data_IF_374936848158
#
_entry.id   IF_374936848158
#
_cell.length_a   1.000
_cell.length_b   1.000
_cell.length_c   1.000
_cell.angle_alpha   90.00
_cell.angle_beta   90.00
_cell.angle_gamma   90.00
#
_symmetry.space_group_name_H-M   'P 1'
#
loop_
_entity.id
_entity.type
_entity.pdbx_description
1 polymer ?
#
# COMPACT_ATOMS: atom_id res chain seq x y z
N UNK A 1 -11.95 -10.83 -17.39
CA UNK A 1 -11.67 -11.73 -15.98
C UNK A 1 -11.50 -10.22 -15.47
N UNK A 2 -12.67 -9.05 -15.19
CA UNK A 2 -13.09 -7.74 -15.19
C UNK A 2 -12.98 -7.32 -13.80
N UNK A 3 -13.48 -8.23 -12.53
CA UNK A 3 -14.47 -7.92 -11.81
C UNK A 3 -13.56 -7.33 -10.32
N UNK A 4 -12.24 -8.28 -10.39
CA UNK A 4 -11.66 -7.94 -8.75
C UNK A 4 -10.80 -6.32 -8.97
N UNK A 5 -10.72 -5.61 -9.94
CA UNK A 5 -10.31 -4.03 -10.30
C UNK A 5 -11.09 -3.58 -9.44
N UNK A 6 -12.80 -3.94 -9.93
CA UNK A 6 -13.79 -3.07 -9.24
C UNK A 6 -14.10 -3.64 -7.58
N UNK A 7 -13.59 -4.93 -7.16
CA UNK A 7 -14.55 -5.17 -5.86
C UNK A 7 -13.66 -3.84 -5.04
N UNK A 8 -14.53 -3.40 -3.89
CA UNK A 8 -14.44 -2.70 -2.83
C UNK A 8 -13.09 -3.21 -2.21
N UNK A 9 -12.86 -4.12 -1.77
CA UNK A 9 -11.96 -4.84 -1.04
C UNK A 9 -10.79 -4.40 -1.95
N UNK A 10 -9.90 -4.56 -3.31
CA UNK A 10 -9.24 -4.45 -3.76
C UNK A 10 -8.99 -2.84 -3.44
N UNK A 11 -10.00 -2.21 -4.01
CA UNK A 11 -9.87 -0.49 -3.65
C UNK A 11 -9.54 -0.33 -2.27
N UNK A 12 -10.32 -0.85 -1.11
CA UNK A 12 -9.81 -0.40 0.15
C UNK A 12 -8.39 -0.87 0.66
N UNK A 13 -7.71 -1.84 0.22
CA UNK A 13 -6.56 -2.62 0.44
C UNK A 13 -5.23 -1.75 -0.66
N UNK A 14 -5.74 -1.25 -1.86
CA UNK A 14 -4.29 -1.63 -2.78
C UNK A 14 -4.84 0.30 -3.15
N UNK A 15 -3.80 1.10 -3.57
CA UNK A 15 -4.03 2.26 -4.05
C UNK A 15 -3.31 2.28 -5.72
N UNK A 16 -3.29 1.34 -6.45
CA UNK A 16 -2.72 0.78 -7.80
C UNK A 16 -3.67 1.74 -8.76
N UNK A 17 -5.26 1.51 -8.33
CA UNK A 17 -5.93 2.68 -8.93
C UNK A 17 -6.02 3.98 -8.98
N UNK A 18 -5.29 4.11 -7.84
CA UNK A 18 -5.49 5.85 -8.36
C UNK A 18 -4.00 6.75 -8.42
N UNK A 19 -3.51 6.03 -9.34
CA UNK A 19 -2.00 6.54 -9.83
C UNK A 19 -2.59 6.18 -11.57
N UNK A 20 -2.12 7.09 -11.98
CA UNK A 20 -1.91 7.17 -13.69
C UNK A 20 -0.89 6.54 -14.31
N UNK A 21 -0.67 5.85 -15.41
CA UNK A 21 0.60 5.42 -15.55
C UNK A 21 1.61 7.05 -16.28
N UNK A 22 2.76 6.94 -15.67
CA UNK A 22 3.37 8.09 -16.58
C UNK A 22 4.04 7.54 -17.33
N UNK A 23 4.41 6.36 -17.88
CA UNK A 23 5.51 5.96 -19.27
C UNK A 23 5.01 5.97 -20.48
N UNK A 24 4.24 7.65 -20.65
CA UNK A 24 3.06 7.80 -21.71
C UNK A 24 4.67 8.30 -23.14
N UNK A 25 4.65 8.53 -24.07
CA UNK A 25 5.58 9.17 -25.07
C UNK A 25 5.24 10.37 -25.71
N UNK A 26 3.95 10.89 -25.22
CA UNK A 26 3.47 11.88 -25.14
C UNK A 26 3.39 12.90 -23.71
N UNK A 27 4.97 13.90 -24.19
CA UNK A 27 5.33 15.40 -23.25
C UNK A 27 4.04 15.72 -22.00
N UNK A 28 2.95 15.96 -22.94
CA UNK A 28 2.00 16.42 -22.18
C UNK A 28 0.88 16.19 -21.18
N UNK A 29 0.78 14.40 -21.87
CA UNK A 29 -0.05 13.21 -21.03
C UNK A 29 0.64 13.25 -19.97
N UNK A 30 2.32 12.76 -20.20
CA UNK A 30 3.32 12.59 -19.27
C UNK A 30 3.31 13.77 -17.64
N UNK A 31 2.93 14.76 -18.20
CA UNK A 31 3.31 16.16 -17.11
C UNK A 31 1.71 16.08 -16.26
N UNK A 32 0.70 15.58 -17.30
CA UNK A 32 -0.63 15.78 -16.75
C UNK A 32 -0.48 14.49 -15.84
N UNK A 33 0.14 13.37 -15.67
CA UNK A 33 -0.30 12.33 -15.35
C UNK A 33 0.64 12.42 -14.10
N UNK A 34 1.88 12.84 -13.83
CA UNK A 34 3.01 13.12 -13.06
C UNK A 34 1.94 14.11 -11.88
N UNK A 35 1.79 15.38 -12.77
CA UNK A 35 0.89 16.44 -11.73
C UNK A 35 -0.40 15.54 -10.74
N UNK A 36 -1.56 15.07 -11.53
CA UNK A 36 -2.33 14.53 -10.60
C UNK A 36 -1.89 13.30 -9.63
N UNK A 37 -0.44 12.34 -10.19
CA UNK A 37 -0.14 11.30 -8.66
C UNK A 37 0.46 12.21 -7.81
N UNK A 38 1.23 13.48 -8.02
CA UNK A 38 1.24 14.17 -6.89
C UNK A 38 0.42 14.98 -6.20
N UNK A 39 -0.85 15.29 -6.75
CA UNK A 39 -1.78 15.88 -6.08
C UNK A 39 -2.52 14.75 -5.10
N UNK A 40 -2.44 13.12 -5.74
CA UNK A 40 -3.30 12.48 -5.15
C UNK A 40 -2.30 11.70 -3.50
N UNK A 41 -1.04 12.26 -3.96
CA UNK A 41 0.20 11.74 -2.83
C UNK A 41 -0.17 11.51 -1.50
N UNK A 42 -1.11 12.92 -0.82
CA UNK A 42 -1.70 12.65 0.60
C UNK A 42 -2.48 11.37 0.71
N UNK A 43 -3.50 10.86 -0.16
CA UNK A 43 -3.80 9.49 0.21
C UNK A 43 -3.48 8.57 0.40
N UNK A 44 -1.77 8.31 -0.22
CA UNK A 44 -1.14 7.25 0.35
C UNK A 44 -0.91 7.13 1.79
N UNK A 45 -1.16 8.29 2.30
CA UNK A 45 -1.03 8.29 4.05
C UNK A 45 -1.96 7.41 5.24
N UNK A 46 -2.96 7.66 4.01
CA UNK A 46 -3.94 7.03 4.90
C UNK A 46 -4.38 5.82 4.50
N UNK A 47 -3.81 4.71 3.27
CA UNK A 47 -3.69 3.86 2.94
C UNK A 47 -2.47 3.36 4.10
N UNK A 48 -1.36 3.79 4.28
CA UNK A 48 -0.27 3.78 5.36
C UNK A 48 -1.05 3.47 6.69
N UNK A 49 -1.69 4.21 6.90
CA UNK A 49 -2.29 4.17 8.42
C UNK A 49 -3.24 2.80 8.34
N UNK A 50 -3.50 2.58 7.69
CA UNK A 50 -4.42 1.03 7.53
C UNK A 50 -3.88 -0.20 7.76
N UNK A 51 -2.60 0.08 7.17
CA UNK A 51 -1.50 -1.20 6.52
C UNK A 51 -0.89 -1.36 8.06
N UNK A 52 -0.64 -0.48 8.52
CA UNK A 52 0.30 -0.01 10.23
C UNK A 52 -0.95 -0.63 11.28
N UNK A 53 -1.56 -0.47 11.31
CA UNK A 53 -3.09 -0.69 12.32
C UNK A 53 -3.00 -2.49 12.02
N UNK A 54 -3.33 -2.49 10.27
CA UNK A 54 -3.41 -4.22 10.20
C UNK A 54 -1.87 -5.05 10.59
N UNK A 55 -0.93 -4.40 10.74
CA UNK A 55 0.18 -4.69 10.94
C UNK A 55 0.40 -4.96 12.62
N UNK A 56 -0.30 -4.10 13.18
CA UNK A 56 0.17 -3.75 14.65
C UNK A 56 -1.03 -4.89 15.29
N UNK A 57 -1.83 -4.85 14.64
CA UNK A 57 -3.38 -5.83 14.87
C UNK A 57 -2.31 -7.83 14.86
N UNK A 58 -2.15 -7.40 13.92
CA UNK A 58 -1.02 -9.27 13.82
C UNK A 58 -0.24 -9.61 14.57
N UNK A 59 0.60 -8.63 14.65
CA UNK A 59 1.36 -8.71 15.60
C UNK A 59 1.11 -9.03 17.37
N UNK A 60 0.21 -8.16 17.37
CA UNK A 60 -0.14 -8.50 18.80
C UNK A 60 -1.12 -9.65 18.88
N UNK A 61 -2.05 -9.91 17.55
CA UNK A 61 -2.15 -11.78 17.95
C UNK A 61 -1.16 -12.77 17.90
N UNK A 62 0.10 -12.44 17.15
CA UNK A 62 0.84 -13.38 17.41
C UNK A 62 1.82 -13.30 18.54
N UNK A 63 1.71 -12.26 19.40
CA UNK A 63 2.36 -12.13 20.56
C UNK A 63 1.17 -13.02 21.84
N UNK A 64 -0.01 -12.45 21.32
CA UNK A 64 -0.72 -13.51 22.18
C UNK A 64 -0.82 -15.30 22.20
N UNK A 65 -1.09 -15.46 21.14
CA UNK A 65 -1.27 -16.54 20.45
C UNK A 65 0.40 -17.95 21.37
N UNK A 66 1.31 -17.13 21.05
CA UNK A 66 2.68 -17.32 21.28
C UNK A 66 2.99 -18.99 22.20
N UNK A 67 1.82 -18.89 23.32
CA UNK A 67 1.73 -19.50 24.72
C UNK A 67 0.95 -20.72 24.44
N UNK A 68 0.13 -20.95 23.15
CA UNK A 68 -0.76 -21.84 23.23
C UNK A 68 -0.42 -22.14 22.25
N UNK A 69 -0.03 -22.04 20.10
CA UNK A 69 -0.41 -22.58 19.41
C UNK A 69 0.69 -22.00 18.42
N UNK A 70 1.91 -23.04 18.40
CA UNK A 70 3.14 -22.06 17.73
C UNK A 70 3.08 -21.86 16.19
N UNK A 71 2.32 -23.20 15.24
CA UNK A 71 2.24 -23.17 13.97
C UNK A 71 0.82 -21.81 13.86
N UNK A 72 0.14 -21.30 14.59
CA UNK A 72 -0.62 -20.45 14.00
C UNK A 72 -0.17 -19.02 14.06
N UNK A 73 1.00 -18.94 15.30
CA UNK A 73 1.37 -17.84 15.33
C UNK A 73 2.73 -17.36 14.54
N UNK A 74 3.02 -18.88 13.46
CA UNK A 74 4.13 -18.66 12.22
C UNK A 74 3.26 -17.71 11.09
N UNK A 75 1.73 -17.89 11.03
CA UNK A 75 1.11 -17.38 9.92
C UNK A 75 0.39 -15.88 10.43
N UNK A 76 0.47 -15.24 11.76
CA UNK A 76 0.70 -14.50 12.15
C UNK A 76 1.69 -13.52 11.78
N UNK A 77 2.73 -13.81 12.25
CA UNK A 77 4.31 -13.31 11.81
C UNK A 77 4.58 -13.30 10.24
N UNK A 78 4.55 -14.23 9.30
CA UNK A 78 4.25 -14.25 8.19
C UNK A 78 3.71 -13.21 7.60
N UNK A 79 2.10 -13.14 8.30
CA UNK A 79 1.03 -12.24 7.07
C UNK A 79 1.89 -10.48 7.48
N UNK A 80 2.21 -10.10 8.86
CA UNK A 80 2.81 -8.95 9.73
C UNK A 80 3.64 -8.99 8.77
N UNK A 81 5.00 -9.65 8.62
CA UNK A 81 5.96 -9.10 7.40
C UNK A 81 5.56 -8.71 6.17
N UNK A 82 4.03 -9.81 5.43
CA UNK A 82 4.07 -9.42 3.88
C UNK A 82 3.28 -7.58 4.16
N UNK A 83 2.60 -7.32 5.30
CA UNK A 83 1.96 -5.96 5.15
C UNK A 83 3.31 -4.92 5.88
N UNK A 84 4.66 -5.35 6.12
CA UNK A 84 5.40 -4.55 6.47
C UNK A 84 6.07 -4.12 5.21
N UNK A 85 5.97 -5.17 4.28
CA UNK A 85 6.61 -4.84 2.55
C UNK A 85 5.53 -3.89 2.50
N UNK A 86 4.34 -4.18 2.37
CA UNK A 86 3.41 -2.87 1.81
C UNK A 86 3.27 -1.76 2.12
N UNK A 87 3.81 -2.02 3.68
CA UNK A 87 3.80 -0.33 4.20
C UNK A 87 5.37 0.11 3.33
N UNK A 88 6.35 -0.54 3.35
CA UNK A 88 7.50 0.30 2.78
C UNK A 88 7.18 0.78 1.19
N UNK A 89 6.82 -0.41 0.30
CA UNK A 89 6.41 0.26 -0.76
C UNK A 89 5.21 1.91 -0.84
N UNK A 90 4.44 1.57 -0.06
CA UNK A 90 3.65 3.01 0.37
C UNK A 90 4.65 4.06 0.41
N UNK A 91 5.42 3.65 1.50
CA UNK A 91 6.34 4.90 1.95
C UNK A 91 7.75 5.18 1.06
N UNK A 92 8.18 4.41 0.21
CA UNK A 92 9.03 4.65 -0.66
C UNK A 92 8.16 5.71 -1.98
N UNK A 93 6.75 4.89 -2.28
CA UNK A 93 5.93 5.82 -3.31
C UNK A 93 5.66 7.02 -3.18
N UNK A 94 5.85 7.04 -1.91
CA UNK A 94 5.23 8.82 -1.09
C UNK A 94 6.25 9.79 -1.06
N UNK A 95 7.84 9.19 -0.64
CA UNK A 95 9.19 9.85 -0.80
C UNK A 95 8.83 10.26 -1.81
N UNK A 96 9.10 9.31 -3.53
CA UNK A 96 9.60 9.54 -4.33
C UNK A 96 8.62 10.58 -5.13
N UNK A 97 6.70 10.35 -5.06
CA UNK A 97 5.78 11.76 -4.94
C UNK A 97 6.24 13.09 -4.65
N UNK A 98 6.76 13.27 -3.55
CA UNK A 98 7.47 14.03 -3.10
C UNK A 98 8.64 15.19 -3.36
N UNK A 99 9.16 14.25 -4.06
CA UNK A 99 10.19 15.05 -4.59
C UNK A 99 9.67 15.82 -6.08
N UNK A 100 10.99 17.37 -6.12
CA UNK A 100 10.41 17.98 -6.83
C UNK A 100 10.82 17.66 -8.27
N UNK A 101 11.79 16.62 -8.76
CA UNK A 101 12.53 16.10 -9.89
C UNK A 101 11.55 15.38 -10.74
N UNK A 102 10.64 15.67 -10.56
CA UNK A 102 10.16 14.34 -11.34
C UNK A 102 9.73 14.67 -12.72
#
# INVERSE_FOLDING_TARGET
MDNFQSSVLFRYFFFQWLFHDANVNELYQRAAAIAHNKAQRHYLLIYLRRWIALTMLMLFLGIMLEQMYALACVFFYTTAALCACTICNIAVAWVFLGQKNL
#
